data_IF_859892617947
#
_entry.id   IF_859892617947
#
_cell.length_a   1.000
_cell.length_b   1.000
_cell.length_c   1.000
_cell.angle_alpha   90.00
_cell.angle_beta   90.00
_cell.angle_gamma   90.00
#
_symmetry.space_group_name_H-M   'P 1'
#
loop_
_entity.id
_entity.type
_entity.pdbx_description
1 polymer ?
#
# COMPACT_ATOMS: atom_id res chain seq x y z
N UNK A 1 -19.16 -8.82 -47.37
CA UNK A 1 -19.28 -7.26 -46.55
C UNK A 1 -18.45 -7.52 -45.40
N UNK A 2 -17.94 -6.43 -44.87
CA UNK A 2 -16.95 -6.46 -43.95
C UNK A 2 -18.13 -6.94 -42.38
N UNK A 3 -17.64 -7.69 -41.25
CA UNK A 3 -18.60 -7.36 -39.95
C UNK A 3 -18.72 -6.16 -39.37
N UNK A 4 -19.70 -5.43 -38.70
CA UNK A 4 -19.88 -4.65 -38.09
C UNK A 4 -19.03 -4.89 -36.85
N UNK A 5 -18.33 -3.37 -36.73
CA UNK A 5 -17.15 -3.26 -36.09
C UNK A 5 -17.35 -2.84 -34.57
N UNK A 6 -17.61 -4.03 -33.34
CA UNK A 6 -17.70 -4.07 -32.19
C UNK A 6 -17.73 -2.57 -31.47
N UNK A 7 -18.58 -2.44 -30.98
CA UNK A 7 -18.94 -0.96 -30.44
C UNK A 7 -17.73 -0.17 -29.63
N UNK A 8 -17.36 0.99 -29.96
CA UNK A 8 -16.07 1.41 -29.03
C UNK A 8 -16.41 1.98 -27.37
N UNK A 9 -15.54 0.85 -26.72
CA UNK A 9 -15.58 0.64 -25.23
C UNK A 9 -15.74 2.71 -24.94
N UNK A 10 -16.56 2.82 -23.58
CA UNK A 10 -16.55 3.78 -22.84
C UNK A 10 -15.08 4.39 -22.54
N UNK A 11 -15.03 5.92 -22.61
CA UNK A 11 -13.40 6.11 -22.45
C UNK A 11 -13.79 5.98 -20.71
N UNK A 12 -12.65 5.47 -19.87
CA UNK A 12 -12.61 5.48 -18.12
C UNK A 12 -12.16 6.25 -17.98
N UNK A 13 -13.21 6.86 -16.53
CA UNK A 13 -11.71 7.81 -15.79
C UNK A 13 -10.64 7.25 -15.27
N UNK A 14 -9.68 8.22 -15.56
CA UNK A 14 -8.30 7.71 -14.81
C UNK A 14 -8.01 8.52 -13.68
N UNK A 15 -7.26 7.79 -12.28
CA UNK A 15 -7.21 9.09 -11.41
C UNK A 15 -5.57 9.26 -11.26
N UNK A 16 -5.16 9.96 -10.86
CA UNK A 16 -3.80 9.91 -10.78
C UNK A 16 -3.41 9.59 -8.90
N UNK A 17 -2.73 8.59 -8.77
CA UNK A 17 -2.47 8.12 -7.48
C UNK A 17 -1.08 8.49 -7.47
N UNK A 18 -0.25 9.04 -6.36
CA UNK A 18 1.11 9.37 -5.52
C UNK A 18 1.92 8.25 -5.92
N UNK A 19 2.95 8.33 -6.11
CA UNK A 19 3.98 7.13 -5.79
C UNK A 19 4.50 7.50 -4.66
N UNK A 20 4.56 6.74 -3.51
CA UNK A 20 5.66 7.32 -2.52
C UNK A 20 6.65 6.79 -2.79
N UNK A 21 7.86 7.51 -2.74
CA UNK A 21 9.36 6.92 -2.87
C UNK A 21 10.05 6.82 -1.69
N UNK A 22 9.54 7.84 -0.77
CA UNK A 22 10.90 7.52 0.34
C UNK A 22 9.67 8.41 1.60
N UNK A 23 9.62 8.25 2.93
CA UNK A 23 9.20 9.21 4.46
C UNK A 23 10.40 10.09 5.14
N UNK A 24 10.04 11.42 4.38
CA UNK A 24 10.73 12.28 5.24
C UNK A 24 10.16 12.20 6.52
N UNK A 25 11.14 12.55 7.76
CA UNK A 25 10.86 12.88 8.95
C UNK A 25 10.24 13.82 9.34
N UNK A 26 9.06 13.54 10.19
CA UNK A 26 8.39 14.39 10.28
C UNK A 26 7.55 14.80 9.60
N UNK A 27 7.35 14.47 8.32
CA UNK A 27 6.23 15.18 7.18
C UNK A 27 5.28 13.73 7.13
N UNK A 28 4.16 14.22 6.53
CA UNK A 28 3.27 13.11 6.54
C UNK A 28 3.70 12.09 5.33
N UNK A 29 2.77 11.15 5.53
CA UNK A 29 3.28 10.81 3.98
C UNK A 29 3.29 10.51 2.68
N UNK A 30 1.82 11.91 2.60
CA UNK A 30 1.45 12.35 1.24
C UNK A 30 2.27 13.87 1.28
N UNK A 31 3.38 14.25 1.98
CA UNK A 31 4.38 15.46 1.63
C UNK A 31 4.43 15.69 0.40
N UNK A 32 4.48 16.40 -0.35
CA UNK A 32 5.73 16.60 -1.55
C UNK A 32 6.55 15.72 -1.60
N UNK A 33 7.78 15.99 -0.82
CA UNK A 33 8.96 15.56 -0.94
C UNK A 33 8.75 13.97 -0.47
N UNK A 34 7.92 13.34 -0.64
CA UNK A 34 7.38 11.79 -0.29
C UNK A 34 7.36 11.22 -1.90
N UNK A 35 7.15 12.52 -2.63
CA UNK A 35 6.08 11.56 -3.33
C UNK A 35 7.09 11.76 -5.00
N UNK A 36 7.60 10.65 -5.69
CA UNK A 36 8.20 10.52 -6.40
C UNK A 36 7.71 10.80 -8.05
N UNK A 37 6.39 10.42 -8.31
CA UNK A 37 5.92 10.58 -9.48
C UNK A 37 3.89 10.47 -9.11
N UNK A 38 2.97 10.84 -10.26
CA UNK A 38 1.84 10.43 -10.31
C UNK A 38 1.41 9.31 -11.02
N UNK A 39 0.91 8.34 -10.49
CA UNK A 39 0.59 7.27 -11.64
C UNK A 39 -1.07 6.95 -11.78
N UNK A 40 -1.32 7.05 -13.27
CA UNK A 40 -2.50 6.51 -13.64
C UNK A 40 -3.31 5.35 -13.56
N UNK A 41 -4.29 5.53 -12.76
CA UNK A 41 -4.88 4.21 -12.18
C UNK A 41 -6.67 3.21 -12.64
N UNK A 42 -7.21 3.02 -12.94
CA UNK A 42 -8.41 3.03 -12.94
C UNK A 42 -9.03 3.43 -12.06
N UNK A 43 -10.11 4.19 -12.03
CA UNK A 43 -10.33 4.82 -10.91
C UNK A 43 -12.54 3.74 -10.92
N UNK A 44 -12.82 2.72 -11.91
CA UNK A 44 -13.31 2.37 -11.63
C UNK A 44 -12.74 0.67 -10.83
N UNK A 45 -11.25 0.52 -10.39
CA UNK A 45 -11.19 -0.65 -9.55
C UNK A 45 -10.47 -0.43 -8.40
N UNK A 46 -10.19 1.08 -8.03
CA UNK A 46 -10.17 1.71 -6.80
C UNK A 46 -10.41 3.43 -6.81
N UNK A 47 -11.70 2.99 -6.40
CA UNK A 47 -12.46 4.42 -6.21
C UNK A 47 -12.50 4.81 -4.65
N UNK A 48 -11.26 3.63 -3.65
CA UNK A 48 -11.58 4.70 -2.69
C UNK A 48 -10.78 6.04 -2.00
N UNK A 49 -11.01 7.14 -1.72
CA UNK A 49 -10.56 8.46 -1.46
C UNK A 49 -9.04 8.31 -0.54
N UNK A 50 -8.17 9.34 -1.19
CA UNK A 50 -6.98 9.25 -0.79
C UNK A 50 -5.79 8.28 -0.99
N UNK A 51 -6.07 7.38 -2.23
CA UNK A 51 -4.94 6.21 -2.42
C UNK A 51 -3.06 7.19 -2.48
N UNK A 52 -2.47 5.86 -2.08
CA UNK A 52 -0.81 5.90 -2.83
C UNK A 52 -0.78 4.59 -3.11
N UNK A 53 0.41 4.42 -3.59
CA UNK A 53 1.25 4.01 -3.99
C UNK A 53 3.03 3.62 -3.47
N UNK A 54 3.05 2.51 -3.01
CA UNK A 54 4.17 1.92 -2.17
C UNK A 54 4.66 0.72 -2.79
N UNK A 55 6.07 0.76 -3.18
CA UNK A 55 7.21 -0.08 -3.96
C UNK A 55 7.39 -1.28 -2.43
N UNK A 56 7.53 -2.68 -2.70
CA UNK A 56 7.48 -3.39 -1.44
C UNK A 56 9.00 -3.53 -1.60
N UNK A 57 9.75 -3.46 -0.38
CA UNK A 57 11.09 -3.90 -0.49
C UNK A 57 11.57 -5.11 0.41
N UNK A 58 11.46 -5.88 0.12
CA UNK A 58 12.36 -6.81 1.08
C UNK A 58 11.19 -8.05 0.91
N UNK A 59 11.48 -9.19 2.03
CA UNK A 59 10.33 -10.45 1.72
C UNK A 59 9.58 -10.36 3.02
N UNK A 60 9.33 -9.77 4.00
CA UNK A 60 8.87 -9.84 4.97
C UNK A 60 6.91 -10.34 4.97
N UNK A 61 6.55 -10.26 3.89
CA UNK A 61 4.88 -10.49 3.31
C UNK A 61 4.98 -11.13 2.57
N UNK A 62 6.03 -12.23 1.86
CA UNK A 62 5.67 -13.20 1.19
C UNK A 62 4.88 -14.62 0.92
N UNK A 63 4.42 -14.57 2.68
CA UNK A 63 3.65 -15.82 3.16
C UNK A 63 1.47 -14.82 2.64
N UNK A 64 2.31 -13.80 2.49
CA UNK A 64 0.61 -13.13 2.16
C UNK A 64 0.67 -12.78 1.22
N UNK A 65 1.28 -13.16 -0.13
CA UNK A 65 1.35 -13.22 -1.20
C UNK A 65 2.06 -11.78 -1.95
N UNK A 66 2.62 -11.49 -1.19
CA UNK A 66 3.11 -9.73 -1.43
C UNK A 66 4.89 -9.51 -1.25
N UNK A 67 5.42 -9.65 -2.89
CA UNK A 67 6.92 -10.07 -3.12
C UNK A 67 7.46 -9.03 -3.20
N UNK A 68 8.45 -8.86 -2.95
CA UNK A 68 9.74 -7.59 -3.16
C UNK A 68 9.57 -7.40 -4.44
N UNK A 69 9.18 -5.85 -4.91
CA UNK A 69 9.23 -5.31 -6.29
C UNK A 69 7.91 -5.32 -6.41
N UNK A 70 6.80 -5.68 -5.77
CA UNK A 70 5.04 -5.70 -5.95
C UNK A 70 4.76 -3.61 -5.49
N UNK A 71 3.90 -3.14 -6.15
CA UNK A 71 3.69 -2.02 -5.95
C UNK A 71 1.95 -2.28 -4.72
N UNK A 72 1.91 -1.60 -3.75
CA UNK A 72 0.83 -1.70 -2.93
C UNK A 72 -0.13 -0.18 -3.15
N UNK A 73 -1.11 -0.74 -3.64
CA UNK A 73 -2.21 0.86 -3.35
C UNK A 73 -3.03 0.47 -2.10
N UNK A 74 -2.51 1.82 -1.71
CA UNK A 74 -2.69 1.58 0.03
C UNK A 74 -3.75 2.83 0.09
N UNK A 75 -4.66 2.49 0.97
CA UNK A 75 -5.53 3.54 0.82
C UNK A 75 -5.28 4.64 2.81
N UNK A 76 -5.13 5.73 2.26
CA UNK A 76 -5.16 6.27 3.54
C UNK A 76 -5.69 6.12 4.89
N UNK A 77 -5.23 5.88 5.84
CA UNK A 77 -6.44 5.61 7.17
C UNK A 77 -5.00 5.41 8.29
N UNK A 78 -5.66 5.93 9.17
CA UNK A 78 -4.79 6.04 10.81
C UNK A 78 -5.70 5.08 11.48
N UNK A 79 -6.50 4.36 11.05
CA UNK A 79 -7.07 3.49 12.26
C UNK A 79 -7.10 2.08 11.47
N UNK A 80 -6.83 0.80 12.08
CA UNK A 80 -6.67 -0.67 11.37
C UNK A 80 -7.07 -1.19 12.23
N UNK A 81 -7.66 -2.57 11.99
CA UNK A 81 -8.31 -3.86 12.70
C UNK A 81 -7.24 -4.56 12.61
N UNK A 82 -7.68 -5.88 13.39
CA UNK A 82 -6.72 -7.06 13.63
C UNK A 82 -7.37 -7.94 12.82
N UNK A 83 -5.94 -7.88 11.89
CA UNK A 83 -5.27 -8.73 10.66
C UNK A 83 -5.28 -7.92 9.58
N UNK A 84 -5.96 -6.71 9.62
CA UNK A 84 -5.26 -5.91 8.51
C UNK A 84 -4.08 -5.59 8.28
N UNK A 85 -3.30 -5.37 6.73
CA UNK A 85 -2.34 -5.73 6.35
C UNK A 85 -2.29 -4.08 6.48
N UNK A 86 -1.71 -3.23 6.76
CA UNK A 86 -1.22 -1.47 6.81
C UNK A 86 0.44 -1.44 6.90
N UNK A 87 0.26 -0.14 6.38
CA UNK A 87 1.82 0.62 6.22
C UNK A 87 1.56 1.25 7.21
N UNK A 88 2.91 0.82 8.08
CA UNK A 88 3.04 1.36 9.29
C UNK A 88 4.26 2.57 9.34
N UNK A 89 4.23 3.34 10.18
CA UNK A 89 5.86 4.41 9.97
C UNK A 89 6.45 4.35 11.18
N UNK A 90 7.56 3.24 11.23
CA UNK A 90 8.47 3.22 11.92
C UNK A 90 9.83 3.94 12.17
N UNK A 91 10.42 4.67 12.83
CA UNK A 91 10.97 5.67 12.70
C UNK A 91 10.95 6.77 11.53
N UNK A 92 11.93 6.43 10.41
CA UNK A 92 11.83 7.14 9.36
C UNK A 92 11.44 6.27 8.23
N UNK A 93 10.82 5.26 8.53
CA UNK A 93 10.89 3.81 7.09
C UNK A 93 9.02 3.92 7.13
N UNK A 94 8.82 3.30 6.15
CA UNK A 94 7.38 2.66 5.96
C UNK A 94 7.15 1.68 5.98
N UNK A 95 7.01 0.49 6.58
CA UNK A 95 7.05 -0.84 7.01
C UNK A 95 5.86 -1.78 6.51
N UNK A 96 5.53 -2.47 5.89
CA UNK A 96 3.89 -3.65 5.36
C UNK A 96 3.99 -4.55 6.48
N UNK A 97 3.02 -4.21 7.09
CA UNK A 97 3.15 -5.87 8.01
C UNK A 97 1.49 -5.88 8.12
N UNK A 98 1.40 -7.21 9.39
CA UNK A 98 -0.14 -7.26 9.91
C UNK A 98 -0.33 -6.90 10.71
N UNK A 99 -1.68 -6.39 11.24
CA UNK A 99 -1.34 -5.41 12.29
C UNK A 99 -2.45 -6.57 13.21
N UNK A 100 -1.84 -5.71 14.70
CA UNK A 100 -2.56 -6.57 15.77
C UNK A 100 -2.56 -5.88 16.91
N UNK A 101 -4.01 -5.06 17.40
CA UNK A 101 -3.81 -4.56 19.05
C UNK A 101 -4.01 -5.65 20.35
N UNK A 102 -3.02 -5.52 21.23
CA UNK A 102 -3.17 -5.89 22.49
C UNK A 102 -3.35 -5.12 23.10
N UNK A 103 -3.62 -5.48 24.70
CA UNK A 103 -3.96 -4.47 25.69
C UNK A 103 -3.01 -3.62 25.77
N UNK A 104 -1.92 -3.65 26.08
CA UNK A 104 -0.64 -3.14 26.55
C UNK A 104 -0.02 -2.49 24.92
N UNK A 105 0.02 -2.97 24.07
CA UNK A 105 0.90 -2.85 22.81
C UNK A 105 0.34 -2.90 21.20
N UNK A 106 0.95 -3.04 20.33
CA UNK A 106 0.64 -2.72 18.87
C UNK A 106 1.53 -4.02 18.37
N UNK A 107 1.35 -5.44 17.87
CA UNK A 107 2.18 -5.89 17.03
C UNK A 107 2.08 -6.36 15.62
N UNK A 108 3.15 -5.81 15.07
CA UNK A 108 3.28 -5.45 13.63
C UNK A 108 3.80 -7.24 13.20
N UNK A 109 3.21 -7.98 12.23
CA UNK A 109 3.16 -9.29 12.10
C UNK A 109 4.38 -9.59 10.98
N UNK A 110 5.07 -9.75 10.61
CA UNK A 110 5.41 -10.24 9.14
C UNK A 110 4.57 -11.53 8.73
N UNK A 111 4.18 -11.63 7.59
CA UNK A 111 3.91 -12.62 6.73
C UNK A 111 5.41 -13.66 5.80
N UNK A 112 5.90 -13.97 6.93
CA UNK A 112 7.22 -14.51 6.95
C UNK A 112 7.40 -15.46 8.20
N UNK A 113 7.72 -16.94 8.19
CA UNK A 113 8.04 -17.89 9.00
C UNK A 113 9.53 -17.41 9.89
N UNK A 114 10.55 -16.84 8.65
CA UNK A 114 11.76 -16.43 8.94
C UNK A 114 12.15 -14.99 9.78
N UNK A 115 10.97 -14.65 10.09
CA UNK A 115 11.18 -13.19 10.99
C UNK A 115 10.25 -13.21 11.95
N UNK A 116 10.69 -12.03 12.86
CA UNK A 116 9.82 -12.23 14.12
C UNK A 116 9.25 -11.08 13.88
N UNK A 117 7.64 -11.05 14.65
CA UNK A 117 6.99 -9.64 15.10
C UNK A 117 8.16 -8.44 15.83
N UNK A 118 7.23 -7.15 15.45
CA UNK A 118 7.56 -6.12 16.06
C UNK A 118 6.59 -5.67 17.10
N UNK A 119 6.90 -5.37 18.21
CA UNK A 119 6.47 -4.96 19.68
C UNK A 119 6.81 -3.53 19.51
N UNK A 120 5.48 -2.54 19.56
CA UNK A 120 5.86 -1.47 20.07
C UNK A 120 4.59 -0.83 20.99
N UNK A 121 4.38 0.18 21.83
CA UNK A 121 3.90 0.88 22.77
C UNK A 121 2.96 1.35 21.98
N UNK A 122 2.78 2.07 20.14
CA UNK A 122 2.30 3.09 19.62
C UNK A 122 3.38 2.47 18.30
N UNK A 123 2.16 3.11 17.24
CA UNK A 123 2.78 3.46 16.15
C UNK A 123 1.42 4.04 14.89
N UNK A 124 1.92 4.96 14.39
CA UNK A 124 1.42 5.60 13.54
C UNK A 124 1.19 4.90 12.30
N UNK A 125 -0.14 4.54 11.94
CA UNK A 125 -0.54 3.62 10.58
C UNK A 125 -0.67 4.63 9.62
N UNK A 126 -0.44 4.09 8.67
CA UNK A 126 -0.36 5.76 6.51
C UNK A 126 -1.37 4.98 6.39
N UNK A 127 -1.76 3.63 6.24
CA UNK A 127 -2.89 3.66 5.43
C UNK A 127 -2.93 1.54 5.52
N UNK A 128 -3.85 1.40 4.86
CA UNK A 128 -4.27 0.19 4.63
C UNK A 128 -4.05 -0.06 3.13
N UNK A 129 -3.57 -1.32 3.14
CA UNK A 129 -3.07 -2.08 1.88
C UNK A 129 -4.73 -2.31 0.91
N UNK A 130 -4.47 -2.23 -0.03
CA UNK A 130 -6.16 -2.32 -0.70
C UNK A 130 -5.98 -3.46 -2.39
N UNK A 131 -4.90 -3.31 -2.26
CA UNK A 131 -4.37 -4.00 -3.67
C UNK A 131 -3.04 -4.47 -4.14
N UNK A 132 -2.67 -5.13 -4.99
CA UNK A 132 -1.06 -5.47 -5.39
C UNK A 132 -0.66 -5.63 -6.83
N UNK A 133 -0.19 -4.88 -7.61
CA UNK A 133 -0.02 -4.93 -8.73
C UNK A 133 1.59 -5.31 -9.21
N UNK A 134 1.72 -6.35 -9.92
CA UNK A 134 3.23 -6.85 -9.83
C UNK A 134 3.00 -6.80 -11.47
N UNK A 135 4.41 -6.70 -12.14
CA UNK A 135 4.76 -6.90 -13.21
C UNK A 135 5.96 -8.06 -13.51
N UNK A 136 5.66 -8.69 -14.60
CA UNK A 136 6.41 -10.02 -15.24
C UNK A 136 7.35 -9.47 -15.94
N UNK A 137 8.35 -10.19 -16.04
CA UNK A 137 9.66 -9.81 -16.97
C UNK A 137 8.82 -10.89 -18.30
#
# INVERSE_FOLDING_TARGET
DAPPKPPTPAVRSERLVPLVGRVAAGAPILATENIDELLPMPQMMFDEPDLFILEVKGDSMVNAGILDGDYLIVQCRNIADDGDIVVALLEDEATVKRFYRHRDHVELRPENDQMEPIRVSSVQIAGLVRGVLRRFR
#
